data_IF_655582851792
#
_entry.id   IF_655582851792
#
_cell.length_a   1.000
_cell.length_b   1.000
_cell.length_c   1.000
_cell.angle_alpha   90.00
_cell.angle_beta   90.00
_cell.angle_gamma   90.00
#
_symmetry.space_group_name_H-M   'P 1'
#
loop_
_entity.id
_entity.type
_entity.pdbx_description
1 polymer ?
#
# COMPACT_ATOMS: atom_id res chain seq x y z
N UNK A 1 87.95 5.10 -33.25
CA UNK A 1 87.88 6.97 -33.60
C UNK A 1 86.53 7.33 -32.88
N UNK A 2 86.92 7.53 -31.63
CA UNK A 2 85.87 8.27 -30.23
C UNK A 2 85.64 9.64 -31.40
N UNK A 3 84.60 10.18 -31.58
CA UNK A 3 83.87 11.48 -31.30
C UNK A 3 82.24 11.53 -31.48
N UNK A 4 81.63 11.95 -30.63
CA UNK A 4 80.95 12.89 -30.59
C UNK A 4 79.84 13.06 -29.52
N UNK A 5 79.98 13.50 -28.09
CA UNK A 5 79.23 14.33 -27.30
C UNK A 5 78.71 15.57 -27.70
N UNK A 6 77.62 15.76 -26.56
CA UNK A 6 77.22 16.99 -26.71
C UNK A 6 76.17 17.64 -27.57
N UNK A 7 74.74 17.99 -27.00
CA UNK A 7 74.19 17.99 -25.81
C UNK A 7 72.37 17.90 -26.59
N UNK A 8 71.26 17.84 -25.46
CA UNK A 8 71.03 19.00 -24.86
C UNK A 8 69.45 18.68 -24.30
N UNK A 9 69.15 19.10 -23.38
CA UNK A 9 68.22 18.99 -21.77
C UNK A 9 66.60 19.39 -23.00
N UNK A 10 65.91 18.12 -23.27
CA UNK A 10 64.61 18.59 -23.29
C UNK A 10 63.32 18.10 -21.98
N UNK A 11 63.72 17.61 -21.24
CA UNK A 11 62.53 17.70 -20.11
C UNK A 11 62.08 18.40 -19.56
N UNK A 12 61.76 19.69 -20.44
CA UNK A 12 61.18 20.77 -20.69
C UNK A 12 59.41 20.35 -20.75
N UNK A 13 58.66 19.62 -19.64
CA UNK A 13 57.28 20.64 -19.94
C UNK A 13 56.94 21.20 -20.60
N UNK A 14 55.62 20.65 -21.27
CA UNK A 14 54.73 20.77 -22.34
C UNK A 14 53.31 20.40 -21.55
N UNK A 15 53.24 20.89 -20.01
CA UNK A 15 52.18 21.22 -19.47
C UNK A 15 51.46 22.37 -19.67
N UNK A 16 51.31 22.88 -21.11
CA UNK A 16 50.17 23.88 -21.62
C UNK A 16 50.85 23.62 -23.06
N UNK A 17 49.77 22.16 -23.53
CA UNK A 17 49.39 22.48 -25.23
C UNK A 17 47.83 23.29 -24.77
N UNK A 18 47.25 24.29 -25.18
CA UNK A 18 46.11 24.64 -25.00
C UNK A 18 45.11 23.68 -26.36
N UNK A 19 44.90 22.78 -24.99
CA UNK A 19 43.77 21.95 -25.61
C UNK A 19 42.58 23.00 -26.22
N UNK A 20 42.85 22.51 -27.96
CA UNK A 20 42.06 23.05 -28.92
C UNK A 20 40.67 22.92 -28.52
N UNK A 21 39.88 24.14 -28.53
CA UNK A 21 38.71 24.68 -28.41
C UNK A 21 37.56 23.70 -28.79
N UNK A 22 37.98 22.33 -28.55
CA UNK A 22 37.12 21.21 -29.43
C UNK A 22 35.41 21.52 -29.29
N UNK A 23 35.22 22.76 -29.25
CA UNK A 23 33.70 22.90 -29.71
C UNK A 23 33.83 23.32 -31.39
N UNK A 24 34.48 22.48 -32.41
CA UNK A 24 33.57 22.50 -33.26
C UNK A 24 32.03 22.03 -32.86
N UNK A 25 30.92 23.30 -33.28
CA UNK A 25 29.62 22.92 -33.71
C UNK A 25 29.14 21.63 -34.30
N UNK A 26 29.43 20.65 -33.78
CA UNK A 26 28.99 19.21 -34.60
C UNK A 26 27.55 19.79 -35.50
N UNK A 27 27.55 19.81 -36.69
CA UNK A 27 26.86 19.48 -37.35
C UNK A 27 25.22 18.52 -36.91
N UNK A 28 24.05 18.91 -36.41
CA UNK A 28 23.65 17.43 -36.11
C UNK A 28 22.95 16.71 -37.17
N UNK A 29 23.48 15.71 -38.28
CA UNK A 29 22.95 15.34 -39.36
C UNK A 29 21.49 15.21 -39.10
N UNK A 30 21.13 15.25 -40.20
CA UNK A 30 19.14 15.13 -40.87
C UNK A 30 18.95 13.83 -40.58
N UNK A 31 19.60 12.72 -40.72
CA UNK A 31 19.10 11.65 -40.25
C UNK A 31 20.63 10.55 -39.58
N UNK A 32 20.37 10.24 -38.54
CA UNK A 32 21.05 8.85 -37.65
C UNK A 32 20.59 7.46 -38.30
N UNK A 33 21.68 6.32 -38.16
CA UNK A 33 21.42 4.69 -37.74
C UNK A 33 20.95 4.77 -36.30
N UNK A 34 20.30 3.66 -36.08
CA UNK A 34 20.13 3.17 -34.76
C UNK A 34 20.66 3.16 -33.69
N UNK A 35 22.07 2.72 -34.02
CA UNK A 35 23.03 2.87 -33.10
C UNK A 35 23.97 4.11 -33.11
N UNK A 36 23.38 5.70 -33.90
CA UNK A 36 23.93 6.80 -33.69
C UNK A 36 22.84 7.26 -32.49
N UNK A 37 21.54 7.20 -33.13
CA UNK A 37 20.55 7.64 -32.47
C UNK A 37 20.31 6.99 -31.03
N UNK A 38 20.49 6.15 -30.94
CA UNK A 38 20.83 5.89 -29.48
C UNK A 38 22.05 6.38 -28.48
N UNK A 39 23.02 6.39 -28.93
CA UNK A 39 23.76 7.21 -28.47
C UNK A 39 23.94 8.46 -28.10
N UNK A 40 22.99 9.19 -28.95
CA UNK A 40 22.99 10.43 -28.66
C UNK A 40 22.00 11.05 -27.96
N UNK A 41 21.25 10.05 -28.13
CA UNK A 41 20.06 10.12 -26.95
C UNK A 41 20.21 9.55 -25.33
N UNK A 42 21.23 9.18 -25.44
CA UNK A 42 21.38 8.50 -24.43
C UNK A 42 20.39 6.88 -23.74
N UNK A 43 20.35 6.54 -24.56
CA UNK A 43 19.33 5.06 -24.40
C UNK A 43 19.71 4.02 -25.28
N UNK A 44 19.39 3.09 -24.35
CA UNK A 44 19.92 1.91 -25.19
C UNK A 44 18.61 1.65 -26.33
N UNK A 45 20.20 0.35 -27.26
CA UNK A 45 19.38 -0.05 -28.47
C UNK A 45 17.60 -0.95 -28.35
N UNK A 46 17.54 -1.47 -27.59
CA UNK A 46 16.24 -2.23 -27.22
C UNK A 46 15.65 -1.28 -27.12
N UNK A 47 15.48 0.45 -26.09
CA UNK A 47 14.85 1.41 -25.98
C UNK A 47 14.64 1.81 -27.29
N UNK A 48 15.35 2.24 -28.19
CA UNK A 48 15.36 3.19 -29.38
C UNK A 48 14.31 2.14 -30.31
N UNK A 49 14.83 0.93 -30.62
CA UNK A 49 13.41 -0.26 -31.02
C UNK A 49 12.39 -0.10 -30.57
N UNK A 50 12.15 -0.16 -29.28
CA UNK A 50 11.09 -0.13 -28.79
C UNK A 50 9.98 1.63 -28.81
N UNK A 51 10.57 2.44 -28.93
CA UNK A 51 10.24 3.52 -29.16
C UNK A 51 9.67 4.10 -30.61
N UNK A 52 10.88 3.36 -31.47
CA UNK A 52 10.33 3.24 -33.23
C UNK A 52 9.33 2.32 -33.08
N UNK A 53 9.47 1.41 -32.76
CA UNK A 53 7.76 0.79 -33.10
C UNK A 53 6.23 1.52 -31.79
N UNK A 54 6.56 1.92 -31.32
CA UNK A 54 5.48 3.09 -30.54
C UNK A 54 5.49 4.47 -30.81
N UNK A 55 5.89 4.69 -32.49
CA UNK A 55 6.04 5.79 -33.05
C UNK A 55 6.26 7.32 -32.32
N UNK A 56 7.14 6.84 -31.33
CA UNK A 56 8.11 7.84 -30.46
C UNK A 56 9.43 8.45 -31.05
N UNK A 57 10.23 7.26 -32.36
CA UNK A 57 11.18 7.83 -32.78
C UNK A 57 10.50 7.44 -34.28
N UNK A 58 11.00 8.68 -35.47
CA UNK A 58 10.47 8.80 -36.72
C UNK A 58 11.55 8.03 -37.66
N UNK A 59 10.98 6.81 -38.54
CA UNK A 59 12.21 6.68 -39.49
C UNK A 59 12.05 7.06 -40.30
N UNK A 60 13.16 7.59 -41.43
CA UNK A 60 13.40 8.10 -42.45
C UNK A 60 14.02 7.14 -43.81
N UNK A 61 13.83 5.97 -43.67
CA UNK A 61 14.39 4.48 -44.23
C UNK A 61 14.75 3.19 -43.08
N UNK A 62 15.03 2.65 -44.19
CA UNK A 62 15.73 1.34 -43.81
C UNK A 62 16.49 1.60 -42.37
N UNK A 63 16.49 1.44 -41.63
CA UNK A 63 17.63 1.43 -40.14
C UNK A 63 17.91 2.54 -39.93
N UNK A 64 17.11 4.10 -40.56
CA UNK A 64 17.33 5.30 -40.13
C UNK A 64 16.23 6.02 -39.72
N UNK A 65 16.58 7.12 -38.93
CA UNK A 65 15.94 7.99 -38.01
C UNK A 65 15.89 9.27 -38.63
N UNK A 66 14.63 9.87 -38.79
CA UNK A 66 14.74 11.50 -38.93
C UNK A 66 14.98 12.07 -37.56
N UNK A 67 16.07 12.96 -37.97
CA UNK A 67 17.17 13.18 -36.00
C UNK A 67 15.91 14.28 -35.72
N UNK A 68 15.48 15.16 -36.22
CA UNK A 68 14.68 16.44 -35.58
C UNK A 68 13.53 16.25 -35.75
N UNK A 69 13.12 15.08 -36.35
CA UNK A 69 11.46 14.68 -35.84
C UNK A 69 11.41 13.71 -34.77
N UNK A 70 12.44 12.85 -34.32
CA UNK A 70 12.75 11.88 -33.60
C UNK A 70 12.92 12.69 -32.04
N UNK A 71 13.71 13.82 -32.42
CA UNK A 71 14.12 14.41 -31.15
C UNK A 71 12.84 15.22 -30.13
N UNK A 72 12.42 15.79 -31.22
CA UNK A 72 11.11 16.31 -30.97
C UNK A 72 9.67 16.01 -30.75
N UNK A 73 9.74 14.66 -31.01
CA UNK A 73 8.67 13.47 -30.31
C UNK A 73 9.38 13.33 -29.33
N UNK A 74 10.27 12.88 -29.24
CA UNK A 74 11.07 12.41 -28.06
C UNK A 74 10.64 12.97 -26.43
N UNK A 75 11.22 14.53 -26.90
CA UNK A 75 11.15 15.74 -25.97
C UNK A 75 9.58 16.00 -25.63
N UNK A 76 8.78 16.15 -26.62
CA UNK A 76 7.23 16.24 -26.26
C UNK A 76 6.93 14.99 -25.12
N UNK A 77 6.98 13.86 -25.57
CA UNK A 77 6.73 12.91 -24.96
C UNK A 77 7.32 12.64 -23.25
N UNK A 78 8.72 12.76 -22.99
CA UNK A 78 9.11 13.26 -21.67
C UNK A 78 8.40 14.24 -21.01
N UNK A 79 8.37 15.26 -21.61
CA UNK A 79 7.72 16.46 -21.44
C UNK A 79 5.95 16.37 -20.75
N UNK A 80 5.54 15.68 -21.35
CA UNK A 80 4.15 14.98 -21.27
C UNK A 80 4.66 13.53 -19.84
N UNK A 81 4.88 12.97 -20.07
CA UNK A 81 5.58 11.95 -18.95
C UNK A 81 5.79 12.24 -17.80
N UNK A 82 6.98 13.60 -17.73
CA UNK A 82 7.08 14.72 -16.73
C UNK A 82 6.03 15.38 -16.45
N UNK A 83 5.02 15.81 -17.14
CA UNK A 83 3.83 16.55 -16.73
C UNK A 83 2.89 15.79 -16.22
N UNK A 84 3.10 14.20 -16.43
CA UNK A 84 2.05 13.60 -15.63
C UNK A 84 2.67 12.83 -14.53
N UNK A 85 3.87 12.92 -13.96
CA UNK A 85 4.74 12.64 -12.94
C UNK A 85 4.42 13.81 -11.84
N UNK A 86 4.97 14.63 -12.50
CA UNK A 86 4.69 16.66 -11.45
C UNK A 86 3.60 17.57 -11.68
N UNK A 87 3.31 16.82 -12.42
CA UNK A 87 1.49 17.96 -12.54
C UNK A 87 0.57 16.71 -12.72
N UNK A 88 -0.39 16.56 -11.56
CA UNK A 88 -1.37 15.94 -11.20
C UNK A 88 -2.95 16.18 -11.57
N UNK A 89 -2.72 17.68 -12.08
CA UNK A 89 -4.04 18.29 -12.98
C UNK A 89 -4.05 17.83 -13.89
N UNK A 90 -4.23 16.01 -14.30
CA UNK A 90 -5.41 15.18 -15.20
C UNK A 90 -6.01 14.54 -14.39
N UNK A 91 -6.95 14.75 -13.45
CA UNK A 91 -7.65 13.73 -12.70
C UNK A 91 -7.29 13.52 -11.63
N UNK A 92 -6.97 13.71 -10.40
CA UNK A 92 -6.90 13.74 -9.07
C UNK A 92 -5.17 14.41 -8.40
N UNK A 93 -5.41 15.22 -7.40
CA UNK A 93 -4.85 15.54 -6.65
C UNK A 93 -3.67 14.02 -5.88
N UNK A 94 -2.50 14.11 -6.08
CA UNK A 94 -1.79 13.01 -5.42
C UNK A 94 -1.37 13.24 -4.06
N UNK A 95 -1.62 14.44 -3.47
CA UNK A 95 -1.39 14.39 -2.19
C UNK A 95 -3.10 14.20 -1.87
N UNK A 96 -3.91 14.22 -2.26
CA UNK A 96 -5.63 13.98 -1.77
C UNK A 96 -5.34 12.29 -2.32
N UNK A 97 -4.77 11.68 -3.26
CA UNK A 97 -4.63 9.69 -3.18
C UNK A 97 -3.69 9.58 -2.43
N UNK A 98 -2.51 10.31 -2.19
CA UNK A 98 -1.76 9.50 -0.66
C UNK A 98 -2.65 10.02 0.61
N UNK A 99 -3.10 10.57 1.13
CA UNK A 99 -4.06 10.93 2.07
C UNK A 99 -4.97 9.84 2.05
N UNK A 100 -5.56 9.75 0.75
CA UNK A 100 -6.74 8.63 0.62
C UNK A 100 -6.08 7.31 0.99
N UNK A 101 -5.11 6.62 0.38
CA UNK A 101 -4.30 5.45 0.51
C UNK A 101 -3.77 5.35 1.73
N UNK A 102 -3.17 6.52 2.56
CA UNK A 102 -2.90 6.22 4.16
C UNK A 102 -4.38 6.04 4.74
N UNK A 103 -4.93 6.98 4.34
CA UNK A 103 -6.61 6.62 5.38
C UNK A 103 -7.18 5.45 5.06
N UNK A 104 -6.68 4.55 3.77
CA UNK A 104 -7.48 3.18 3.44
C UNK A 104 -6.33 2.26 4.38
N UNK A 105 -5.15 2.57 4.13
CA UNK A 105 -4.07 2.02 4.67
C UNK A 105 -4.53 1.75 6.36
N UNK A 106 -4.73 2.84 7.12
CA UNK A 106 -5.40 2.69 8.12
C UNK A 106 -6.24 2.02 8.46
N UNK A 107 -7.16 2.03 8.04
CA UNK A 107 -8.45 1.63 8.21
C UNK A 107 -8.77 -0.33 7.81
N UNK A 108 -7.80 -0.51 6.58
CA UNK A 108 -7.26 -1.67 6.81
C UNK A 108 -6.25 -2.53 8.15
N UNK A 109 -5.32 -1.58 8.25
CA UNK A 109 -4.66 -1.91 9.97
C UNK A 109 -5.23 -2.32 11.03
N UNK A 110 -6.49 -1.19 10.73
CA UNK A 110 -7.45 -1.31 12.13
C UNK A 110 -8.09 -2.49 12.16
N UNK A 111 -8.75 -3.30 10.50
CA UNK A 111 -9.30 -4.23 10.45
C UNK A 111 -8.94 -5.22 10.47
N UNK A 112 -7.83 -5.53 10.31
CA UNK A 112 -7.10 -6.71 10.54
C UNK A 112 -6.71 -7.04 12.42
N UNK A 113 -6.57 -5.76 12.62
CA UNK A 113 -6.61 -5.51 14.85
C UNK A 113 -7.27 -6.23 14.88
N UNK A 114 -8.44 -5.68 14.77
CA UNK A 114 -9.87 -6.46 15.31
C UNK A 114 -10.01 -7.92 14.91
N UNK A 115 -9.40 -8.48 13.38
CA UNK A 115 -9.58 -9.78 13.19
C UNK A 115 -8.73 -10.49 13.76
N UNK A 116 -7.48 -10.06 14.50
CA UNK A 116 -6.78 -10.44 15.33
C UNK A 116 -7.05 -10.80 16.82
N UNK A 117 -7.95 -9.99 17.22
CA UNK A 117 -8.14 -9.56 18.52
C UNK A 117 -9.61 -10.49 18.65
N UNK A 118 -10.38 -10.73 17.21
CA UNK A 118 -11.62 -11.72 17.95
C UNK A 118 -10.93 -13.59 17.50
N UNK A 119 -9.95 -13.50 16.58
CA UNK A 119 -9.08 -14.48 16.51
C UNK A 119 -8.53 -15.25 18.27
N UNK A 120 -8.25 -14.38 18.87
CA UNK A 120 -7.73 -14.34 19.94
C UNK A 120 -8.37 -14.61 21.39
N UNK A 121 -9.69 -14.26 20.70
CA UNK A 121 -10.78 -14.46 21.34
C UNK A 121 -11.00 -12.97 22.68
N UNK A 122 -10.28 -11.77 22.41
CA UNK A 122 -10.29 -11.05 23.36
C UNK A 122 -11.44 -9.83 23.17
N UNK A 123 -12.52 -10.21 21.58
CA UNK A 123 -13.48 -9.78 21.22
C UNK A 123 -14.38 -10.94 20.72
N UNK A 124 -15.87 -10.49 21.76
CA UNK A 124 -16.58 -11.13 21.74
C UNK A 124 -17.77 -10.83 21.00
N UNK A 125 -18.96 -11.21 19.96
CA UNK A 125 -20.20 -10.82 20.34
C UNK A 125 -21.01 -10.84 21.26
N UNK A 126 -21.39 -9.16 21.44
CA UNK A 126 -22.28 -9.21 22.48
C UNK A 126 -23.41 -9.77 21.74
N UNK A 127 -23.82 -10.06 20.95
CA UNK A 127 -25.47 -10.71 20.86
C UNK A 127 -25.10 -12.40 21.19
N UNK A 128 -24.33 -12.62 21.30
CA UNK A 128 -23.77 -14.52 21.48
C UNK A 128 -24.13 -14.56 22.90
N UNK A 129 -23.11 -13.21 23.23
CA UNK A 129 -22.99 -13.49 24.99
C UNK A 129 -24.15 -13.18 25.58
N UNK A 130 -24.85 -11.88 25.20
CA UNK A 130 -26.50 -11.87 25.49
C UNK A 130 -27.54 -13.24 24.93
N UNK A 131 -27.56 -14.18 24.28
CA UNK A 131 -28.32 -15.39 24.05
C UNK A 131 -28.35 -16.22 24.96
N UNK A 132 -26.62 -16.92 25.25
CA UNK A 132 -26.07 -17.51 25.91
C UNK A 132 -26.51 -16.97 27.13
N UNK A 133 -26.06 -15.63 28.00
CA UNK A 133 -26.87 -15.46 29.55
C UNK A 133 -28.18 -15.23 29.45
N UNK A 134 -29.03 -15.04 28.39
CA UNK A 134 -30.39 -15.06 28.33
C UNK A 134 -30.74 -16.50 28.56
N UNK A 135 -29.99 -17.29 28.01
CA UNK A 135 -30.51 -18.83 28.11
C UNK A 135 -30.07 -19.50 29.69
N UNK A 136 -29.33 -18.95 29.95
CA UNK A 136 -29.01 -19.76 31.29
C UNK A 136 -29.37 -18.86 32.33
N UNK A 137 -29.87 -17.67 32.30
CA UNK A 137 -30.82 -17.01 33.50
C UNK A 137 -32.07 -17.73 33.52
N UNK A 138 -32.69 -17.79 31.77
CA UNK A 138 -33.86 -18.88 31.73
C UNK A 138 -33.84 -20.27 32.48
N UNK A 139 -32.83 -21.16 32.18
CA UNK A 139 -32.87 -22.04 32.93
C UNK A 139 -32.61 -21.51 34.45
N UNK A 140 -31.83 -20.87 35.03
CA UNK A 140 -31.77 -20.93 36.61
C UNK A 140 -33.01 -20.63 36.65
N UNK A 141 -33.89 -19.57 36.12
CA UNK A 141 -35.00 -19.10 36.75
C UNK A 141 -35.89 -20.10 36.76
N UNK A 142 -35.83 -21.40 35.88
CA UNK A 142 -36.91 -22.58 35.82
C UNK A 142 -36.92 -23.57 37.14
N UNK A 143 -35.50 -23.81 37.31
CA UNK A 143 -34.83 -24.46 38.29
C UNK A 143 -35.31 -23.81 39.66
N UNK A 144 -35.23 -22.41 39.98
CA UNK A 144 -35.34 -21.70 40.94
C UNK A 144 -36.95 -22.04 41.50
N UNK A 145 -38.27 -21.62 40.18
CA UNK A 145 -39.63 -22.02 40.66
C UNK A 145 -40.33 -23.45 40.56
N UNK A 146 -39.06 -24.48 40.42
CA UNK A 146 -39.34 -25.50 40.58
C UNK A 146 -39.28 -26.26 42.01
N UNK A 147 -38.46 -24.96 42.72
CA UNK A 147 -38.04 -25.17 44.44
C UNK A 147 -39.22 -25.56 45.06
N UNK A 148 -40.09 -24.93 45.32
CA UNK A 148 -41.43 -25.29 46.37
C UNK A 148 -41.58 -26.94 45.71
N UNK A 149 -42.16 -26.96 44.91
CA UNK A 149 -42.64 -28.13 44.51
C UNK A 149 -41.76 -29.62 44.86
N UNK A 150 -40.48 -29.56 44.38
CA UNK A 150 -39.57 -30.57 45.14
C UNK A 150 -39.36 -30.30 46.05
N UNK A 151 -39.88 -29.38 47.27
CA UNK A 151 -39.36 -29.45 48.48
C UNK A 151 -40.48 -30.21 49.06
N UNK A 152 -42.11 -29.63 48.85
CA UNK A 152 -43.11 -30.29 49.19
C UNK A 152 -43.29 -31.75 48.82
N UNK A 153 -42.59 -32.43 47.59
CA UNK A 153 -42.43 -33.62 47.42
C UNK A 153 -41.21 -34.28 48.15
N UNK A 154 -40.12 -33.79 48.80
CA UNK A 154 -39.49 -34.16 49.34
C UNK A 154 -39.41 -34.22 51.12
N UNK A 155 -39.98 -33.66 51.53
CA UNK A 155 -40.51 -33.17 52.63
C UNK A 155 -41.33 -33.16 53.35
N UNK A 156 -41.95 -34.87 53.92
CA UNK A 156 -43.86 -35.03 53.94
C UNK A 156 -44.11 -34.15 54.93
N UNK A 157 -43.40 -33.27 56.00
CA UNK A 157 -43.90 -32.82 56.86
C UNK A 157 -44.17 -31.34 56.66
N UNK A 158 -43.85 -31.12 55.39
CA UNK A 158 -44.21 -29.82 55.26
C UNK A 158 -45.77 -29.67 54.64
N UNK A 159 -45.96 -28.30 55.05
CA UNK A 159 -48.19 -28.29 54.88
C UNK A 159 -47.64 -27.32 53.28
N UNK A 160 -49.04 -27.12 52.72
CA UNK A 160 -49.11 -26.43 51.78
C UNK A 160 -48.82 -25.05 52.34
N UNK A 161 -49.02 -24.38 53.47
CA UNK A 161 -48.84 -23.30 53.74
C UNK A 161 -47.05 -22.88 53.71
N UNK A 162 -46.68 -24.00 54.30
CA UNK A 162 -44.93 -23.94 54.23
C UNK A 162 -44.44 -23.67 52.71
N UNK A 163 -45.20 -24.43 51.97
CA UNK A 163 -44.64 -24.33 50.17
C UNK A 163 -44.80 -23.26 49.77
N UNK A 164 -46.22 -22.65 49.87
CA UNK A 164 -46.56 -21.43 49.36
C UNK A 164 -45.39 -20.37 49.99
N UNK A 165 -45.00 -20.45 51.44
CA UNK A 165 -44.22 -19.27 52.03
C UNK A 165 -42.85 -19.11 51.10
N UNK A 166 -42.19 -20.21 50.98
CA UNK A 166 -41.05 -20.93 49.66
C UNK A 166 -41.39 -20.06 48.52
N UNK A 167 -42.28 -20.65 48.12
CA UNK A 167 -42.53 -20.05 46.26
C UNK A 167 -42.66 -18.51 46.46
N UNK A 168 -43.88 -17.98 47.45
CA UNK A 168 -43.65 -16.65 47.46
C UNK A 168 -42.03 -15.86 47.85
N UNK A 169 -41.60 -16.36 48.66
CA UNK A 169 -40.03 -15.87 49.00
C UNK A 169 -38.84 -15.69 47.59
N UNK A 170 -39.32 -17.02 46.58
CA UNK A 170 -38.32 -17.24 45.67
C UNK A 170 -38.85 -16.31 44.78
N UNK A 171 -40.51 -16.08 44.78
CA UNK A 171 -40.93 -14.99 43.92
C UNK A 171 -40.30 -13.76 43.56
N UNK A 172 -40.20 -13.39 45.27
CA UNK A 172 -39.95 -11.54 46.17
C UNK A 172 -38.49 -11.72 45.58
N UNK A 173 -37.43 -12.91 45.72
CA UNK A 173 -36.17 -12.56 45.34
C UNK A 173 -36.31 -12.53 43.73
N UNK A 174 -36.55 -13.18 42.50
CA UNK A 174 -36.41 -13.03 41.10
C UNK A 174 -36.95 -11.50 40.71
N UNK A 175 -38.17 -11.04 42.05
CA UNK A 175 -38.72 -10.26 41.33
C UNK A 175 -37.51 -7.95 41.92
N UNK A 176 -36.56 -8.88 43.01
CA UNK A 176 -35.78 -8.04 43.44
C UNK A 176 -34.96 -7.69 42.64
N UNK A 177 -34.39 -9.40 41.74
CA UNK A 177 -33.27 -8.68 41.14
C UNK A 177 -33.54 -8.31 39.37
N UNK A 178 -35.13 -8.36 39.39
CA UNK A 178 -35.58 -7.87 37.91
C UNK A 178 -35.77 -6.30 37.81
N UNK A 179 -35.81 -5.66 39.04
CA UNK A 179 -35.51 -3.95 39.35
C UNK A 179 -34.26 -3.67 39.50
N UNK A 180 -33.05 -4.14 40.01
CA UNK A 180 -31.91 -4.15 40.02
C UNK A 180 -30.89 -3.56 38.72
N UNK A 181 -31.09 -3.88 37.66
CA UNK A 181 -30.87 -3.64 36.71
C UNK A 181 -31.24 -2.35 35.55
#
# INVERSE_FOLDING_TARGET
>A
MHLNQIDDESWILDLNEPAAPQNVLQVIPAEMTEAELSSFLGITASRTRTLARDGALVKSGRGRFDVRASVLSYTARMREAAGRAGNPAAGADPDALKAEKLRLTRAQADKEEARVQRERGELVEAAAVTREWASILRDLRNALLAVPSRCGAGLPHLTATDVATIDNEILRALEGLGHAG
#
